data_IF_538856754339
#
_entry.id   IF_538856754339
#
_cell.length_a   1.000
_cell.length_b   1.000
_cell.length_c   1.000
_cell.angle_alpha   90.00
_cell.angle_beta   90.00
_cell.angle_gamma   90.00
#
_symmetry.space_group_name_H-M   'P 1'
#
loop_
_entity.id
_entity.type
_entity.pdbx_description
1 polymer ?
#
# COMPACT_ATOMS: atom_id res chain seq x y z
N UNK A 1 8.72 -2.70 -0.17
CA UNK A 1 7.49 -3.74 0.80
C UNK A 1 7.07 -4.66 -0.53
N UNK A 2 6.55 -5.50 0.00
CA UNK A 2 5.12 -6.40 -0.58
C UNK A 2 4.37 -7.14 -0.14
N UNK A 3 3.32 -7.24 -0.40
CA UNK A 3 2.31 -7.82 0.06
C UNK A 3 1.16 -8.80 -0.82
N UNK A 4 0.48 -9.70 -0.35
CA UNK A 4 -0.64 -10.65 -1.31
C UNK A 4 -1.70 -10.53 -0.34
N UNK A 5 -2.82 -10.12 -1.24
CA UNK A 5 -4.14 -10.08 -0.46
C UNK A 5 -4.64 -11.81 0.15
N UNK A 6 -5.34 -12.21 0.93
CA UNK A 6 -5.85 -13.46 2.01
C UNK A 6 -5.87 -14.69 0.75
N UNK A 7 -6.81 -14.13 -0.49
CA UNK A 7 -7.36 -15.01 -1.17
C UNK A 7 -6.04 -15.46 -2.29
N UNK A 8 -4.42 -15.09 -2.25
CA UNK A 8 -3.45 -15.47 -2.91
C UNK A 8 -3.49 -14.57 -4.48
N UNK A 9 -4.76 -13.89 -4.98
CA UNK A 9 -5.21 -13.00 -6.26
C UNK A 9 -4.53 -11.64 -6.11
N UNK A 10 -3.93 -10.85 -5.50
CA UNK A 10 -3.60 -9.77 -5.87
C UNK A 10 -2.05 -9.80 -5.21
N UNK A 11 -1.55 -9.05 -5.49
CA UNK A 11 -0.14 -8.63 -5.10
C UNK A 11 0.10 -6.33 -5.27
N UNK A 12 0.66 -6.26 -4.22
CA UNK A 12 0.86 -4.91 -3.93
C UNK A 12 2.12 -4.43 -3.27
N UNK A 13 2.86 -3.64 -4.29
CA UNK A 13 4.69 -3.47 -3.94
C UNK A 13 4.23 -1.86 -3.49
N UNK A 14 4.71 -1.20 -2.04
CA UNK A 14 5.11 -0.15 -1.79
C UNK A 14 6.87 0.33 -2.53
N UNK A 15 6.42 1.49 -3.50
CA UNK A 15 7.45 1.46 -4.16
C UNK A 15 8.34 3.00 -3.47
N UNK A 16 9.09 3.41 -3.00
CA UNK A 16 9.81 4.37 -2.29
C UNK A 16 10.39 5.22 -3.77
N UNK A 17 10.09 6.56 -3.26
CA UNK A 17 10.96 7.10 -4.27
C UNK A 17 11.50 8.33 -3.27
N UNK A 18 12.98 8.38 -3.41
CA UNK A 18 13.61 8.71 -2.55
C UNK A 18 15.10 9.79 -3.13
N UNK A 19 14.67 10.52 -4.25
CA UNK A 19 15.38 11.37 -5.36
C UNK A 19 15.59 12.89 -5.12
N UNK A 20 13.92 13.22 -4.52
CA UNK A 20 13.74 14.33 -4.16
C UNK A 20 12.50 14.95 -2.97
N UNK A 21 12.91 16.03 -2.51
CA UNK A 21 11.99 16.26 -0.96
C UNK A 21 10.47 16.43 -1.46
N UNK A 22 9.71 15.44 -0.42
CA UNK A 22 8.55 15.84 -0.54
C UNK A 22 7.61 14.80 -1.62
N UNK A 23 8.18 14.76 -2.61
CA UNK A 23 7.67 13.16 -3.95
C UNK A 23 7.07 11.81 -3.02
N UNK A 24 5.79 12.07 -3.08
CA UNK A 24 4.96 10.54 -2.94
C UNK A 24 5.89 9.55 -3.41
N UNK A 25 5.69 8.21 -2.59
CA UNK A 25 6.22 7.20 -3.70
C UNK A 25 4.96 6.45 -4.51
N UNK A 26 4.96 5.24 -4.96
CA UNK A 26 3.54 4.79 -5.50
C UNK A 26 3.85 3.17 -4.75
N UNK A 27 2.64 2.73 -5.04
CA UNK A 27 2.29 1.46 -5.04
C UNK A 27 1.74 0.70 -6.44
N UNK A 28 2.87 -0.05 -6.73
CA UNK A 28 2.31 -0.95 -7.77
C UNK A 28 1.41 -2.31 -7.31
N UNK A 29 0.00 -2.70 -8.33
CA UNK A 29 -0.52 -3.23 -7.84
C UNK A 29 -0.70 -4.55 -9.05
N UNK A 30 -0.46 -5.81 -9.00
CA UNK A 30 -1.48 -6.99 -9.88
C UNK A 30 -1.91 -8.09 -9.48
N UNK A 31 -2.60 -8.83 -10.03
CA UNK A 31 -3.19 -10.24 -10.54
C UNK A 31 -2.45 -10.91 -10.61
N UNK A 32 -2.44 -12.10 -9.78
CA UNK A 32 -1.55 -13.16 -9.48
C UNK A 32 -2.60 -14.12 -10.36
N UNK A 33 -2.00 -14.73 -11.81
CA UNK A 33 -2.57 -16.11 -12.55
C UNK A 33 -2.58 -17.56 -10.85
N UNK A 34 -3.65 -17.83 -10.39
CA UNK A 34 -3.38 -18.74 -9.23
C UNK A 34 -3.03 -20.52 -9.95
N UNK A 35 -2.22 -20.65 -11.53
CA UNK A 35 -2.25 -21.54 -11.66
C UNK A 35 -0.50 -21.79 -12.10
N UNK A 36 -0.07 -20.07 -12.39
CA UNK A 36 1.40 -20.01 -13.07
C UNK A 36 2.22 -19.25 -12.07
N UNK A 37 1.48 -18.41 -10.88
CA UNK A 37 1.91 -17.01 -10.30
C UNK A 37 2.39 -15.91 -11.40
N UNK A 38 1.48 -15.54 -12.25
CA UNK A 38 1.74 -15.05 -13.51
C UNK A 38 1.69 -13.52 -12.90
N UNK A 39 2.56 -12.28 -12.91
CA UNK A 39 1.57 -11.04 -12.24
C UNK A 39 1.23 -10.23 -13.65
N UNK A 40 0.11 -9.95 -13.49
CA UNK A 40 -0.69 -9.43 -15.15
C UNK A 40 -1.09 -7.78 -13.73
N UNK A 41 -0.19 -6.67 -14.50
CA UNK A 41 -0.63 -4.96 -13.60
C UNK A 41 -1.82 -5.04 -14.10
N UNK A 42 -2.75 -4.20 -12.54
CA UNK A 42 -4.26 -4.05 -12.43
C UNK A 42 -4.00 -2.77 -13.08
N UNK A 43 -5.23 -2.10 -13.84
CA UNK A 43 -5.68 -0.84 -14.85
C UNK A 43 -5.06 0.16 -13.16
N UNK A 44 -4.42 1.09 -13.76
CA UNK A 44 -4.37 2.45 -13.45
C UNK A 44 -3.28 2.57 -12.21
N UNK A 45 -2.57 0.78 -11.99
CA UNK A 45 -1.29 1.27 -11.53
C UNK A 45 -0.09 1.87 -12.09
N UNK A 46 1.00 2.56 -11.60
CA UNK A 46 0.99 2.36 -10.31
C UNK A 46 0.12 3.61 -9.34
N UNK A 47 -0.60 3.40 -7.93
CA UNK A 47 -1.37 4.32 -7.82
C UNK A 47 -0.35 5.29 -6.83
N UNK A 48 -0.74 6.19 -6.37
CA UNK A 48 0.06 7.33 -5.22
C UNK A 48 -0.53 6.86 -3.94
N UNK A 49 1.08 6.96 -3.61
CA UNK A 49 1.61 6.88 -2.14
C UNK A 49 1.31 8.18 -1.37
N UNK A 50 2.08 7.94 0.00
CA UNK A 50 2.47 8.87 0.36
C UNK A 50 3.87 9.08 0.70
N UNK A 51 4.56 9.77 1.23
CA UNK A 51 5.91 9.81 0.88
C UNK A 51 6.64 8.63 1.54
N UNK A 52 7.70 8.28 1.08
CA UNK A 52 8.62 6.88 1.52
C UNK A 52 7.81 6.12 1.89
N UNK A 53 6.86 5.49 1.59
CA UNK A 53 6.40 4.14 1.38
C UNK A 53 6.90 3.02 1.65
N UNK A 54 7.43 2.90 2.83
CA UNK A 54 8.17 1.90 3.57
C UNK A 54 7.85 0.16 3.45
N UNK A 55 6.26 0.29 4.36
CA UNK A 55 5.56 -1.29 4.21
C UNK A 55 3.88 -1.23 4.23
N UNK A 56 3.77 -2.34 3.18
CA UNK A 56 2.34 -2.11 2.99
C UNK A 56 1.74 -3.44 3.30
N UNK A 57 0.52 -3.75 3.66
CA UNK A 57 -0.35 -4.53 4.23
C UNK A 57 -1.99 -4.72 4.16
N UNK A 58 -2.40 -5.64 3.84
CA UNK A 58 -3.93 -6.01 3.48
C UNK A 58 -4.52 -6.63 4.69
N UNK A 59 -5.68 -6.27 5.14
CA UNK A 59 -6.42 -6.89 5.92
C UNK A 59 -6.91 -8.12 5.72
N UNK A 60 -7.19 -9.33 6.94
CA UNK A 60 -7.56 -10.15 6.74
C UNK A 60 -8.93 -10.79 5.61
N UNK A 61 -9.94 -9.60 5.33
CA UNK A 61 -11.13 -9.47 4.77
C UNK A 61 -10.57 -9.37 3.54
N UNK A 62 -8.84 -9.07 2.63
CA UNK A 62 -8.90 -8.64 1.79
C UNK A 62 -9.47 -7.17 1.05
N UNK A 63 -10.02 -6.32 2.11
CA UNK A 63 -11.00 -5.13 1.51
C UNK A 63 -10.07 -3.77 1.76
N UNK A 64 -9.14 -3.76 2.67
CA UNK A 64 -8.01 -2.81 2.49
C UNK A 64 -6.88 -3.05 2.74
N UNK A 65 -6.18 -2.20 2.41
CA UNK A 65 -4.62 -1.94 2.32
C UNK A 65 -4.07 -0.75 2.95
N UNK A 66 -2.98 -0.93 3.97
CA UNK A 66 -2.84 -0.21 4.85
C UNK A 66 -1.27 0.23 4.36
N UNK A 67 -0.88 1.53 4.41
CA UNK A 67 0.73 1.97 4.23
C UNK A 67 1.69 2.71 5.08
N UNK A 68 2.63 2.10 5.31
CA UNK A 68 3.72 2.88 6.35
C UNK A 68 4.41 3.90 5.76
N UNK A 69 3.68 5.08 5.44
CA UNK A 69 4.73 6.76 4.84
C UNK A 69 6.00 6.75 5.91
N UNK A 70 7.01 6.87 5.71
CA UNK A 70 8.21 7.03 6.85
C UNK A 70 8.13 8.77 6.66
N UNK A 71 8.05 9.69 5.66
CA UNK A 71 7.93 10.99 5.47
C UNK A 71 9.40 11.17 5.21
N UNK A 72 9.96 12.23 5.05
CA UNK A 72 11.09 12.98 4.82
C UNK A 72 11.43 14.06 4.70
N UNK A 73 12.81 14.52 5.12
CA UNK A 73 12.95 16.12 4.71
C UNK A 73 12.17 17.47 5.36
N UNK A 74 11.46 16.93 6.92
CA UNK A 74 10.75 17.80 7.08
C UNK A 74 9.51 17.36 7.55
N UNK A 75 9.08 16.53 6.28
CA UNK A 75 7.48 16.03 6.57
C UNK A 75 7.28 14.75 7.40
N UNK A 76 6.19 14.81 7.76
CA UNK A 76 5.68 13.92 9.54
C UNK A 76 5.32 12.76 7.96
N UNK A 77 5.97 11.41 9.19
CA UNK A 77 5.07 10.04 8.90
C UNK A 77 3.37 10.19 9.04
N UNK A 78 3.55 9.23 7.61
CA UNK A 78 1.96 8.79 8.09
C UNK A 78 1.44 7.44 7.95
N UNK A 79 0.23 7.23 7.80
CA UNK A 79 -0.76 5.71 6.91
C UNK A 79 -1.36 6.04 6.17
N UNK A 80 -1.38 5.86 4.94
CA UNK A 80 -2.01 5.53 4.29
C UNK A 80 -2.99 4.31 4.48
N UNK A 81 -4.31 4.49 3.90
CA UNK A 81 -4.99 3.62 3.81
C UNK A 81 -6.48 3.48 2.63
N UNK A 82 -6.28 2.49 1.78
CA UNK A 82 -6.94 2.35 0.65
C UNK A 82 -7.79 1.35 0.38
N UNK A 83 -9.45 1.75 0.59
CA UNK A 83 -10.40 0.70 -0.21
C UNK A 83 -9.52 -0.49 -1.05
N UNK A 84 -9.82 -1.69 -1.60
CA UNK A 84 -9.14 -2.61 -2.49
C UNK A 84 -10.51 -2.58 -3.45
N UNK A 85 -10.76 -2.04 -4.42
CA UNK A 85 -11.90 -2.59 -5.20
C UNK A 85 -12.43 -4.09 -5.52
N UNK A 86 -13.40 -4.64 -5.37
CA UNK A 86 -13.36 -5.92 -5.14
C UNK A 86 -13.01 -6.85 -6.54
N UNK A 87 -13.71 -5.99 -7.66
CA UNK A 87 -13.74 -6.73 -8.99
C UNK A 87 -11.91 -6.71 -9.63
N UNK A 88 -11.64 -5.43 -9.13
CA UNK A 88 -10.05 -4.99 -9.84
C UNK A 88 -9.42 -4.90 -8.97
N UNK A 89 -9.03 -5.06 -8.00
CA UNK A 89 -8.24 -4.45 -6.90
C UNK A 89 -7.49 -3.28 -7.18
N UNK A 90 -8.20 -2.48 -7.95
CA UNK A 90 -7.65 -1.25 -8.07
C UNK A 90 -7.68 -0.33 -6.60
N UNK A 91 -7.02 0.40 -6.02
CA UNK A 91 -6.63 1.19 -4.72
C UNK A 91 -7.34 2.26 -4.44
N UNK A 92 -8.12 2.83 -3.78
CA UNK A 92 -8.92 4.16 -4.05
C UNK A 92 -8.75 4.82 -1.95
N UNK A 93 -8.34 5.66 -2.03
CA UNK A 93 -7.97 6.12 -0.28
C UNK A 93 -9.67 6.18 -0.10
N UNK A 94 -9.16 5.87 1.31
CA UNK A 94 -10.56 6.25 2.31
C UNK A 94 -10.36 7.67 2.67
N UNK A 95 -11.69 7.93 3.06
CA UNK A 95 -11.93 9.05 3.60
C UNK A 95 -11.02 9.68 4.89
N UNK A 96 -10.29 10.72 4.80
CA UNK A 96 -9.27 11.23 6.29
C UNK A 96 -7.65 10.46 5.54
N UNK A 97 -7.55 9.72 4.87
CA UNK A 97 -6.14 9.01 4.48
C UNK A 97 -5.94 10.13 3.38
N UNK A 98 -4.15 10.77 4.08
CA UNK A 98 -3.52 9.61 4.86
C UNK A 98 -3.38 10.32 6.02
N UNK A 99 -3.37 9.67 7.18
CA UNK A 99 -3.41 9.68 8.88
C UNK A 99 -1.71 10.28 9.17
N UNK A 100 -1.45 11.49 9.70
CA UNK A 100 -0.14 12.00 9.68
C UNK A 100 -0.09 11.94 11.44
N UNK A 101 1.38 11.11 11.12
CA UNK A 101 1.60 11.25 13.08
C UNK A 101 3.20 12.05 12.90
N UNK A 102 3.54 12.28 14.20
CA UNK A 102 4.65 12.99 14.59
C UNK A 102 5.93 11.97 13.94
N UNK A 103 5.61 10.46 13.65
CA UNK A 103 7.11 9.57 13.79
C UNK A 103 7.42 9.35 12.42
N UNK A 104 8.26 8.51 12.17
CA UNK A 104 8.48 7.39 11.13
C UNK A 104 8.02 5.80 11.13
N UNK A 105 6.91 5.56 10.68
CA UNK A 105 6.89 4.57 10.77
C UNK A 105 7.15 3.22 9.37
N UNK A 106 8.21 2.74 9.91
CA UNK A 106 8.97 1.75 9.10
C UNK A 106 8.18 0.69 8.85
N UNK A 107 7.38 -0.17 9.82
CA UNK A 107 6.39 -1.49 9.29
C UNK A 107 5.08 -1.22 9.85
N UNK A 108 4.33 -2.08 9.04
CA UNK A 108 2.95 -2.03 9.62
C UNK A 108 2.93 -3.67 9.24
N UNK A 109 1.73 -4.32 10.44
CA UNK A 109 1.24 -5.25 10.39
C UNK A 109 -0.05 -5.49 11.65
N UNK A 110 -0.86 -6.02 11.03
CA UNK A 110 -2.37 -6.20 11.54
C UNK A 110 -2.38 -7.29 12.25
N UNK A 111 -2.87 -7.08 13.40
CA UNK A 111 -3.35 -8.27 14.88
C UNK A 111 -4.75 -8.13 14.70
N UNK A 112 -5.23 -9.41 14.19
CA UNK A 112 -6.86 -9.34 14.37
C UNK A 112 -6.96 -9.87 15.95
N UNK A 113 -7.38 -9.38 17.15
CA UNK A 113 -8.21 -10.52 18.11
C UNK A 113 -8.58 -11.34 18.03
N UNK A 114 -8.55 -13.03 18.52
CA UNK A 114 -9.58 -13.84 18.00
C UNK A 114 -10.72 -13.84 18.73
#
# INVERSE_FOLDING_TARGET
SITVNPAGTLAYVANQFTGYKGHNGTISAYRINAATGALTEIPGSPFTAGIEPASITVNPAGTLAYVANQGNFGHKGSISVYRIHAATGALTPIPGSPFTFGTKPDFITIVQPQ
#
